data_IF_246110753381
#
_entry.id   IF_246110753381
#
_cell.length_a   1.000
_cell.length_b   1.000
_cell.length_c   1.000
_cell.angle_alpha   90.00
_cell.angle_beta   90.00
_cell.angle_gamma   90.00
#
_symmetry.space_group_name_H-M   'P 1'
#
loop_
_entity.id
_entity.type
_entity.pdbx_description
1 polymer ?
#
# COMPACT_ATOMS: atom_id res chain seq x y z
N UNK A 1 -26.16 -0.48 41.94
CA UNK A 1 -25.23 0.65 41.16
C UNK A 1 -24.43 0.21 40.00
N UNK A 2 -24.57 0.33 39.31
CA UNK A 2 -23.92 0.05 37.93
C UNK A 2 -21.92 0.65 38.13
N UNK A 3 -21.35 0.17 38.52
CA UNK A 3 -19.63 0.41 38.41
C UNK A 3 -19.46 0.48 37.26
N UNK A 4 -19.17 2.12 36.69
CA UNK A 4 -18.82 2.36 35.02
C UNK A 4 -16.75 2.24 35.39
N UNK A 5 -16.41 1.28 34.42
CA UNK A 5 -15.08 1.40 34.31
C UNK A 5 -14.56 1.74 33.16
N UNK A 6 -13.77 2.41 32.58
CA UNK A 6 -13.44 3.33 31.80
C UNK A 6 -12.03 2.72 31.14
N UNK A 7 -12.36 1.74 29.95
CA UNK A 7 -11.38 0.95 29.22
C UNK A 7 -10.30 1.84 28.08
N UNK A 8 -8.88 1.50 29.12
CA UNK A 8 -7.75 1.93 27.77
C UNK A 8 -7.09 1.30 27.69
N UNK A 9 -6.16 2.07 26.23
CA UNK A 9 -5.60 1.45 25.31
C UNK A 9 -4.10 0.77 26.59
N UNK A 10 -3.97 -0.42 26.76
CA UNK A 10 -2.73 -0.79 27.12
C UNK A 10 -1.69 -0.33 26.76
N UNK A 11 -0.50 -0.98 27.36
CA UNK A 11 0.68 -0.46 26.75
C UNK A 11 1.70 -1.71 25.18
N UNK A 12 1.24 -0.66 24.53
CA UNK A 12 1.35 -1.22 23.11
C UNK A 12 2.50 -1.08 22.20
N UNK A 13 3.49 -1.10 23.38
CA UNK A 13 5.24 -1.25 23.33
C UNK A 13 5.62 0.21 22.58
N UNK A 14 5.01 1.41 23.17
CA UNK A 14 5.87 2.54 23.03
C UNK A 14 4.99 3.35 21.61
N UNK A 15 4.41 2.85 20.75
CA UNK A 15 3.55 3.50 19.69
C UNK A 15 2.81 4.33 19.94
N UNK A 16 2.72 5.42 18.84
CA UNK A 16 2.03 6.54 19.46
C UNK A 16 0.96 6.12 18.22
N UNK A 17 -0.17 7.07 17.81
CA UNK A 17 -1.19 7.10 16.70
C UNK A 17 -0.89 5.67 16.10
N UNK A 18 -1.79 4.51 16.45
CA UNK A 18 -1.91 3.04 15.90
C UNK A 18 -3.29 3.11 15.68
N UNK A 19 -3.31 2.94 14.15
CA UNK A 19 -5.09 2.51 13.84
C UNK A 19 -5.29 1.24 14.11
N UNK A 20 -7.07 1.04 14.20
CA UNK A 20 -7.89 0.28 14.38
C UNK A 20 -8.19 -0.24 13.27
N UNK A 21 -7.98 -1.53 13.09
CA UNK A 21 -8.05 -1.97 11.44
C UNK A 21 -9.82 -3.12 12.11
N UNK A 22 -9.96 -3.72 12.81
CA UNK A 22 -11.45 -4.04 13.11
C UNK A 22 -12.13 -4.05 14.64
N UNK A 23 -13.11 -3.77 14.58
CA UNK A 23 -13.90 -3.84 16.64
C UNK A 23 -14.76 -5.08 16.33
N UNK A 24 -14.05 -6.07 17.56
CA UNK A 24 -15.03 -6.91 17.25
C UNK A 24 -16.21 -7.19 18.57
N UNK A 25 -16.32 -6.09 19.08
CA UNK A 25 -17.45 -6.04 20.14
C UNK A 25 -18.62 -4.20 19.42
N UNK A 26 -19.62 -5.41 19.68
CA UNK A 26 -20.94 -3.97 19.19
C UNK A 26 -21.59 -3.21 20.44
N UNK A 27 -21.48 -1.52 20.99
CA UNK A 27 -22.25 -1.38 22.02
C UNK A 27 -23.68 -1.92 22.53
N UNK A 28 -23.87 -2.33 23.58
CA UNK A 28 -24.45 -3.14 24.07
C UNK A 28 -24.54 -4.69 24.57
N UNK A 29 -23.06 -5.26 23.82
CA UNK A 29 -22.73 -6.46 24.04
C UNK A 29 -22.18 -7.06 25.64
N UNK A 30 -22.44 -8.02 25.97
CA UNK A 30 -21.69 -8.74 27.37
C UNK A 30 -20.29 -9.28 26.83
N UNK A 31 -19.33 -8.58 27.57
CA UNK A 31 -17.99 -9.23 26.90
C UNK A 31 -17.31 -9.72 28.10
N UNK A 32 -16.59 -11.05 28.04
CA UNK A 32 -15.89 -12.07 29.03
C UNK A 32 -14.52 -11.29 29.63
N UNK A 33 -13.88 -11.47 30.73
CA UNK A 33 -12.14 -11.14 30.99
C UNK A 33 -11.93 -11.53 29.68
N UNK A 34 -10.66 -10.67 29.46
CA UNK A 34 -9.68 -11.35 28.50
C UNK A 34 -10.42 -11.15 26.93
N UNK A 35 -11.14 -11.11 26.63
CA UNK A 35 -12.13 -11.48 25.25
C UNK A 35 -11.83 -9.87 24.41
N UNK A 36 -11.12 -10.00 23.64
CA UNK A 36 -10.96 -9.24 22.42
C UNK A 36 -11.55 -7.99 22.14
N UNK A 37 -11.27 -6.68 22.08
CA UNK A 37 -12.14 -5.87 21.66
C UNK A 37 -12.37 -4.73 20.29
N UNK A 38 -10.95 -4.65 20.35
CA UNK A 38 -10.25 -4.07 19.53
C UNK A 38 -9.07 -5.11 18.55
N UNK A 39 -9.31 -4.58 17.03
CA UNK A 39 -7.95 -5.46 16.70
C UNK A 39 -6.87 -4.51 16.07
N UNK A 40 -5.94 -4.24 16.08
CA UNK A 40 -4.75 -2.68 16.14
C UNK A 40 -3.66 -3.13 15.61
N UNK A 41 -3.47 -2.58 14.46
CA UNK A 41 -1.82 -2.41 13.60
C UNK A 41 -0.81 -1.70 14.15
N UNK A 42 -0.10 -2.29 14.44
CA UNK A 42 1.62 -1.30 15.24
C UNK A 42 2.29 -1.57 13.97
N UNK A 43 3.50 -0.95 13.95
CA UNK A 43 4.68 -0.93 13.16
C UNK A 43 5.19 -2.30 13.05
N UNK A 44 5.14 -3.22 13.79
CA UNK A 44 5.56 -4.63 13.51
C UNK A 44 4.83 -5.52 14.13
N UNK A 45 3.81 -5.80 14.61
CA UNK A 45 2.78 -6.40 14.39
C UNK A 45 1.09 -6.29 15.08
N UNK A 46 0.26 -6.72 14.14
CA UNK A 46 -1.28 -6.74 14.68
C UNK A 46 -1.15 -7.24 15.92
N UNK A 47 -2.07 -6.54 17.25
CA UNK A 47 -2.31 -6.93 18.46
C UNK A 47 -3.35 -6.67 18.68
N UNK A 48 -4.12 -7.78 19.26
CA UNK A 48 -5.57 -7.49 20.11
C UNK A 48 -5.49 -7.06 21.38
N UNK A 49 -6.47 -6.12 21.49
CA UNK A 49 -6.58 -5.31 23.03
C UNK A 49 -7.68 -6.31 23.56
N UNK A 50 -7.35 -7.43 24.62
CA UNK A 50 -8.36 -7.84 25.78
C UNK A 50 -9.17 -7.01 26.43
N UNK A 51 -10.31 -7.01 26.86
CA UNK A 51 -10.77 -6.69 28.00
C UNK A 51 -10.48 -6.80 29.53
N UNK A 52 -10.11 -5.50 30.31
CA UNK A 52 -9.83 -6.19 31.28
C UNK A 52 -10.75 -6.47 32.34
N UNK A 53 -11.98 -6.49 32.36
CA UNK A 53 -13.11 -7.08 33.07
C UNK A 53 -14.29 -7.52 32.36
N UNK A 54 -14.83 -8.35 32.92
CA UNK A 54 -15.86 -9.04 31.99
C UNK A 54 -17.22 -8.25 32.79
N UNK A 55 -18.42 -7.19 31.53
CA UNK A 55 -19.15 -6.84 32.05
C UNK A 55 -19.68 -5.85 30.50
N UNK A 56 -20.65 -5.81 30.77
CA UNK A 56 -22.01 -4.67 29.08
C UNK A 56 -20.82 -3.53 28.69
N UNK A 57 -20.82 -3.51 27.52
CA UNK A 57 -20.58 -2.29 26.77
C UNK A 57 -21.47 -1.49 26.47
N UNK A 58 -21.25 -0.11 27.19
CA UNK A 58 -22.62 1.22 27.54
C UNK A 58 -22.20 1.51 26.03
N UNK A 59 -20.91 2.17 25.62
CA UNK A 59 -20.72 3.20 24.72
C UNK A 59 -19.01 2.31 24.21
N UNK A 60 -18.74 2.86 23.15
CA UNK A 60 -17.27 2.54 22.48
C UNK A 60 -17.07 4.11 21.81
N UNK A 61 -15.81 4.21 22.20
CA UNK A 61 -15.83 5.68 21.64
C UNK A 61 -14.38 5.74 20.30
N UNK A 62 -14.66 4.41 20.03
CA UNK A 62 -13.64 4.02 18.86
C UNK A 62 -14.47 3.74 17.69
N UNK A 63 -13.84 3.82 16.21
CA UNK A 63 -14.62 3.92 14.75
C UNK A 63 -13.64 3.50 14.21
N UNK A 64 -13.73 2.31 13.46
CA UNK A 64 -13.00 1.54 12.88
C UNK A 64 -12.22 2.69 11.84
N UNK A 65 -10.72 2.29 11.64
CA UNK A 65 -9.73 3.43 10.93
C UNK A 65 -9.51 4.91 11.68
N UNK A 66 -9.99 4.56 13.22
CA UNK A 66 -9.52 5.83 14.33
C UNK A 66 -7.98 5.84 14.94
N UNK A 67 -7.76 6.77 14.98
CA UNK A 67 -5.86 6.87 15.21
C UNK A 67 -6.16 6.72 17.26
N UNK A 68 -5.67 5.45 17.69
CA UNK A 68 -5.69 5.90 19.19
C UNK A 68 -3.99 5.32 19.51
N UNK A 69 -3.82 6.25 20.74
CA UNK A 69 -2.36 5.95 21.62
C UNK A 69 -2.79 5.51 22.89
N UNK A 70 -1.52 4.82 23.61
CA UNK A 70 -1.28 4.37 24.94
C UNK A 70 -2.34 5.24 25.64
N UNK A 71 -3.39 4.64 26.57
CA UNK A 71 -4.26 5.56 27.33
C UNK A 71 -5.10 5.99 27.14
N UNK A 72 -5.67 5.95 26.15
CA UNK A 72 -6.72 6.80 25.43
C UNK A 72 -8.05 5.56 25.88
N UNK A 73 -9.35 5.99 25.73
CA UNK A 73 -10.04 5.71 26.26
C UNK A 73 -10.74 4.94 25.02
N UNK A 74 -11.12 3.66 25.24
CA UNK A 74 -11.73 2.68 23.93
C UNK A 74 -13.22 2.55 24.36
N UNK A 75 -13.84 2.16 25.16
CA UNK A 75 -14.82 1.80 25.94
C UNK A 75 -15.32 2.12 27.50
N UNK A 76 -16.75 2.40 27.39
CA UNK A 76 -17.35 2.48 28.99
C UNK A 76 -17.73 1.22 28.96
N UNK A 77 -17.40 0.31 30.15
CA UNK A 77 -17.78 -1.22 30.73
C UNK A 77 -18.87 -0.86 31.94
N UNK A 78 -19.98 -1.31 31.92
CA UNK A 78 -20.41 -1.35 33.52
C UNK A 78 -20.69 -2.68 33.70
N UNK A 79 -20.12 -2.71 35.37
CA UNK A 79 -19.87 -4.17 35.57
C UNK A 79 -21.31 -4.17 36.26
N UNK A 80 -21.84 -5.40 35.69
CA UNK A 80 -22.94 -5.93 36.79
C UNK A 80 -22.17 -7.09 37.79
N UNK A 81 -22.65 -6.39 39.04
CA UNK A 81 -22.25 -7.97 39.71
C UNK A 81 -23.48 -9.01 39.60
N UNK A 82 -22.64 -10.44 39.98
CA UNK A 82 -22.91 -11.66 38.80
C UNK A 82 -24.70 -12.20 39.43
N UNK A 83 -25.37 -12.34 38.42
CA UNK A 83 -26.36 -13.04 38.45
C UNK A 83 -26.52 -13.92 37.34
N UNK A 84 -26.63 -15.33 38.05
CA UNK A 84 -26.60 -16.51 36.76
C UNK A 84 -27.87 -17.23 36.21
N UNK A 85 -27.91 -16.90 35.42
CA UNK A 85 -28.65 -18.18 34.80
C UNK A 85 -29.38 -17.86 33.18
N UNK A 86 -29.32 -18.52 32.04
CA UNK A 86 -28.85 -20.28 32.40
C UNK A 86 -28.49 -20.43 30.89
N UNK A 87 -27.88 -21.76 30.77
CA UNK A 87 -27.98 -22.19 29.45
C UNK A 87 -29.36 -23.17 28.94
N UNK A 88 -29.41 -22.32 27.84
CA UNK A 88 -30.52 -22.84 26.85
C UNK A 88 -29.84 -23.57 25.56
N UNK A 89 -29.67 -25.23 25.75
CA UNK A 89 -29.97 -25.49 24.23
C UNK A 89 -30.84 -25.31 23.43
N UNK A 90 -30.73 -25.33 22.36
CA UNK A 90 -32.23 -25.98 21.20
C UNK A 90 -31.35 -25.74 20.12
N UNK A 91 -30.82 -26.84 19.43
CA UNK A 91 -31.63 -28.14 18.74
C UNK A 91 -31.13 -28.05 17.13
N UNK A 92 -30.88 -29.06 16.55
CA UNK A 92 -30.77 -28.94 15.14
C UNK A 92 -31.98 -28.25 14.16
N UNK A 93 -31.34 -27.90 12.65
CA UNK A 93 -32.51 -27.39 12.02
C UNK A 93 -31.70 -28.22 10.70
N UNK A 94 -31.50 -29.30 10.14
CA UNK A 94 -31.60 -29.56 9.09
C UNK A 94 -32.54 -28.46 7.52
N UNK A 95 -31.33 -29.22 6.36
CA UNK A 95 -32.06 -28.60 5.28
C UNK A 95 -31.90 -27.37 4.69
N UNK A 96 -31.43 -26.70 3.21
CA UNK A 96 -31.46 -27.91 1.87
C UNK A 96 -30.34 -26.67 1.07
N UNK A 97 -29.59 -27.60 0.52
CA UNK A 97 -29.19 -27.39 -1.20
C UNK A 97 -30.34 -27.68 -2.07
N UNK A 98 -30.66 -27.00 -3.23
CA UNK A 98 -30.00 -27.14 -4.20
C UNK A 98 -30.07 -25.80 -5.41
N UNK A 99 -28.90 -25.63 -5.75
CA UNK A 99 -29.67 -25.89 -7.94
C UNK A 99 -28.27 -24.94 -8.46
N UNK A 100 -27.60 -25.43 -9.11
CA UNK A 100 -26.81 -24.72 -10.53
C UNK A 100 -27.85 -24.75 -11.12
N UNK A 101 -27.89 -23.60 -12.23
CA UNK A 101 -27.48 -23.98 -13.88
C UNK A 101 -26.70 -22.73 -14.71
N UNK A 102 -25.28 -23.41 -15.60
CA UNK A 102 -24.94 -23.96 -15.92
C UNK A 102 -25.09 -23.03 -17.32
N UNK A 103 -23.84 -22.97 -17.53
CA UNK A 103 -22.65 -22.32 -18.95
C UNK A 103 -23.72 -22.90 -20.04
N UNK A 104 -24.03 -22.06 -21.09
CA UNK A 104 -23.50 -22.15 -22.88
C UNK A 104 -23.47 -21.20 -23.46
N UNK A 105 -22.11 -22.44 -24.20
CA UNK A 105 -21.57 -21.63 -25.27
C UNK A 105 -22.49 -21.28 -26.91
N UNK A 106 -21.77 -20.30 -27.32
CA UNK A 106 -21.86 -20.20 -28.92
C UNK A 106 -20.54 -19.11 -29.27
N UNK A 107 -20.06 -18.95 -29.57
CA UNK A 107 -19.60 -19.99 -31.27
C UNK A 107 -20.00 -19.03 -32.79
N UNK A 108 -18.96 -18.29 -32.73
CA UNK A 108 -18.79 -17.85 -34.89
C UNK A 108 -19.46 -17.72 -35.28
N UNK A 109 -19.54 -16.99 -36.56
CA UNK A 109 -18.24 -16.09 -36.68
C UNK A 109 -19.39 -14.91 -37.93
N UNK A 110 -18.80 -14.49 -38.98
CA UNK A 110 -18.19 -13.72 -39.72
C UNK A 110 -18.74 -12.36 -40.83
N UNK A 111 -18.41 -10.88 -40.63
CA UNK A 111 -18.10 -10.51 -41.71
C UNK A 111 -17.35 -9.33 -42.07
N UNK A 112 -17.31 -9.47 -43.34
CA UNK A 112 -16.17 -8.88 -44.19
C UNK A 112 -16.07 -7.09 -44.26
N UNK A 113 -14.58 -6.93 -44.82
CA UNK A 113 -14.08 -5.85 -44.77
C UNK A 113 -14.28 -4.60 -46.04
N UNK A 114 -14.72 -3.52 -45.80
CA UNK A 114 -14.65 -2.62 -47.34
C UNK A 114 -14.52 -1.63 -46.44
N UNK A 115 -12.57 -0.88 -46.84
CA UNK A 115 -12.66 -0.22 -47.87
C UNK A 115 -12.92 1.63 -48.07
N UNK A 116 -11.81 2.32 -47.93
CA UNK A 116 -10.79 3.37 -48.13
C UNK A 116 -12.48 4.60 -48.23
N UNK A 117 -11.22 5.59 -47.24
CA UNK A 117 -11.31 7.00 -47.88
C UNK A 117 -9.97 7.87 -47.02
N UNK A 118 -9.33 7.85 -48.29
CA UNK A 118 -8.52 8.46 -47.90
C UNK A 118 -8.69 10.26 -47.72
N UNK A 119 -7.41 11.11 -47.93
CA UNK A 119 -6.94 12.00 -46.73
C UNK A 119 -7.07 13.12 -46.83
N UNK A 120 -8.08 14.55 -45.77
CA UNK A 120 -7.43 15.59 -45.38
C UNK A 120 -6.52 16.02 -44.73
N UNK A 121 -5.74 16.81 -45.41
CA UNK A 121 -4.38 17.68 -45.00
C UNK A 121 -4.81 18.78 -44.24
N UNK A 122 -4.17 18.85 -42.81
CA UNK A 122 -4.36 20.16 -42.25
C UNK A 122 -3.66 20.10 -40.47
N UNK A 123 -2.10 20.57 -41.34
CA UNK A 123 -1.88 21.75 -40.13
C UNK A 123 -0.80 20.69 -38.98
N UNK A 124 0.62 20.60 -39.56
CA UNK A 124 1.67 20.54 -38.59
C UNK A 124 1.78 21.59 -37.14
N UNK A 125 1.97 20.39 -36.81
CA UNK A 125 2.57 20.85 -34.91
C UNK A 125 4.11 21.09 -35.07
N UNK A 126 4.20 21.80 -35.43
CA UNK A 126 6.05 22.47 -35.62
C UNK A 126 6.10 22.34 -34.15
N UNK A 127 7.54 21.34 -33.99
CA UNK A 127 8.55 21.52 -32.97
C UNK A 127 8.31 22.88 -32.10
N UNK A 128 8.55 23.03 -30.64
CA UNK A 128 8.67 24.12 -30.23
C UNK A 128 9.96 24.25 -29.67
N UNK A 129 10.79 24.98 -31.17
CA UNK A 129 11.87 25.55 -30.93
C UNK A 129 12.17 26.66 -30.60
N UNK A 130 13.70 26.31 -29.58
CA UNK A 130 14.10 27.36 -28.54
C UNK A 130 13.71 28.99 -28.35
N UNK A 131 13.13 29.72 -27.91
CA UNK A 131 12.47 30.53 -27.96
C UNK A 131 13.04 31.85 -29.01
N UNK A 132 12.71 32.30 -30.01
CA UNK A 132 13.24 33.50 -30.78
C UNK A 132 13.52 35.12 -30.04
N UNK A 133 14.60 34.82 -28.99
CA UNK A 133 14.55 36.39 -28.22
C UNK A 133 16.23 36.54 -28.60
N UNK A 134 16.42 37.80 -28.53
CA UNK A 134 17.71 38.01 -28.78
C UNK A 134 18.62 38.38 -27.26
N UNK A 135 19.81 38.15 -26.79
CA UNK A 135 20.97 37.36 -26.43
C UNK A 135 20.45 38.88 -24.86
N UNK A 136 20.10 40.26 -24.89
CA UNK A 136 19.61 40.91 -23.74
C UNK A 136 18.41 40.57 -22.90
N UNK A 137 17.65 39.85 -24.11
CA UNK A 137 16.51 39.90 -23.68
C UNK A 137 16.38 38.53 -22.94
N UNK A 138 17.13 37.42 -23.16
CA UNK A 138 17.52 36.53 -22.45
C UNK A 138 18.31 36.51 -20.84
N UNK A 139 19.06 37.78 -21.22
CA UNK A 139 19.81 38.22 -19.91
C UNK A 139 18.50 38.79 -18.70
N UNK A 140 18.05 39.38 -19.70
CA UNK A 140 16.73 40.54 -18.76
C UNK A 140 15.79 39.58 -17.81
N UNK A 141 15.19 38.40 -19.01
CA UNK A 141 14.35 37.14 -18.40
C UNK A 141 14.94 36.13 -17.45
N UNK A 142 16.02 36.43 -17.76
CA UNK A 142 17.11 35.67 -16.56
C UNK A 142 17.37 36.16 -15.13
N UNK A 143 17.13 37.86 -15.00
CA UNK A 143 17.35 38.43 -14.07
C UNK A 143 15.79 38.49 -13.33
N UNK A 144 14.36 38.39 -13.94
CA UNK A 144 13.16 38.57 -13.54
C UNK A 144 12.50 37.04 -13.15
N UNK A 145 13.85 36.46 -13.72
CA UNK A 145 12.83 34.46 -13.03
C UNK A 145 11.60 34.25 -14.61
N UNK A 146 11.56 35.01 -15.42
CA UNK A 146 10.15 34.70 -16.39
C UNK A 146 11.07 33.24 -17.49
N UNK A 147 9.99 32.10 -17.53
CA UNK A 147 10.67 31.46 -18.41
C UNK A 147 9.96 31.97 -19.97
N UNK A 148 11.16 32.23 -20.77
CA UNK A 148 11.01 32.76 -22.16
C UNK A 148 9.85 31.75 -22.83
N UNK A 149 9.76 30.47 -22.43
CA UNK A 149 8.75 29.39 -23.48
C UNK A 149 7.10 29.63 -23.28
N UNK A 150 7.16 30.47 -21.98
CA UNK A 150 5.48 30.89 -21.78
C UNK A 150 5.51 32.73 -22.26
N UNK A 151 6.16 33.23 -22.94
CA UNK A 151 6.06 34.71 -22.90
C UNK A 151 5.73 34.55 -24.13
N UNK A 152 4.68 35.09 -24.80
CA UNK A 152 4.41 35.31 -26.28
C UNK A 152 4.93 36.72 -27.26
N UNK A 153 5.84 36.64 -28.15
CA UNK A 153 6.16 37.74 -29.03
C UNK A 153 5.80 38.21 -29.84
N UNK A 154 5.64 39.53 -29.47
CA UNK A 154 5.02 40.51 -30.47
C UNK A 154 5.85 41.28 -31.96
N UNK A 155 7.39 40.72 -31.24
CA UNK A 155 8.15 41.30 -32.83
C UNK A 155 7.88 40.46 -33.51
N UNK A 156 9.10 41.55 -34.45
CA UNK A 156 8.83 41.09 -36.37
C UNK A 156 9.68 39.13 -36.55
N UNK A 157 9.05 39.00 -36.73
CA UNK A 157 8.93 37.13 -37.20
C UNK A 157 8.90 36.24 -35.54
N UNK A 158 7.87 37.20 -34.71
CA UNK A 158 7.75 36.23 -33.55
C UNK A 158 8.61 36.25 -32.21
N UNK A 159 9.34 37.81 -32.56
CA UNK A 159 10.54 37.94 -32.01
C UNK A 159 10.04 38.34 -30.41
N UNK A 160 10.35 37.44 -29.45
CA UNK A 160 10.31 38.00 -28.19
C UNK A 160 10.90 39.65 -27.78
N UNK A 161 10.10 40.51 -27.58
CA UNK A 161 10.83 42.22 -27.11
C UNK A 161 10.75 42.49 -25.93
N UNK A 162 11.37 42.89 -25.45
CA UNK A 162 11.41 44.09 -23.97
C UNK A 162 10.01 43.74 -23.65
N UNK A 163 9.10 44.76 -23.67
CA UNK A 163 7.34 45.13 -23.47
C UNK A 163 6.84 43.89 -23.07
N UNK A 164 6.93 42.42 -24.31
CA UNK A 164 6.53 41.48 -23.99
C UNK A 164 6.52 40.46 -22.55
N UNK A 165 8.18 40.87 -21.75
CA UNK A 165 8.77 40.11 -20.90
C UNK A 165 8.03 41.32 -19.79
N UNK A 166 7.88 42.44 -19.56
CA UNK A 166 7.23 43.43 -18.88
C UNK A 166 5.99 42.93 -18.77
N UNK A 167 5.48 42.48 -19.98
CA UNK A 167 3.81 42.66 -20.19
C UNK A 167 3.16 41.45 -19.38
N UNK A 168 4.04 40.03 -19.27
CA UNK A 168 4.11 38.65 -18.95
C UNK A 168 4.39 38.99 -17.33
N UNK A 169 5.18 39.64 -16.76
CA UNK A 169 5.50 39.82 -15.36
C UNK A 169 4.28 40.54 -14.31
N UNK A 170 3.54 41.76 -15.45
CA UNK A 170 2.40 42.50 -14.69
C UNK A 170 1.12 41.66 -15.16
N UNK A 171 1.36 40.86 -16.07
CA UNK A 171 0.01 39.66 -15.45
C UNK A 171 0.15 39.14 -14.21
N UNK A 172 1.57 37.82 -14.32
CA UNK A 172 1.53 37.70 -13.39
C UNK A 172 1.50 38.34 -12.05
N UNK A 173 1.86 39.40 -11.67
CA UNK A 173 1.32 40.33 -10.77
C UNK A 173 0.04 40.79 -10.20
N UNK A 174 -0.34 40.85 -11.48
CA UNK A 174 -2.46 41.26 -11.59
C UNK A 174 -2.72 39.46 -10.85
N UNK A 175 -2.39 38.37 -10.93
CA UNK A 175 -2.94 36.95 -10.62
C UNK A 175 -3.87 36.70 -11.92
N UNK A 176 -3.65 37.03 -12.73
CA UNK A 176 -4.31 36.57 -13.95
C UNK A 176 -3.93 35.75 -14.72
N UNK A 177 -2.48 35.42 -14.73
CA UNK A 177 -1.67 33.97 -15.25
C UNK A 177 -2.58 32.97 -15.51
N UNK A 178 -2.58 32.10 -16.87
CA UNK A 178 -2.85 30.70 -17.16
C UNK A 178 -2.13 29.86 -16.41
N UNK A 179 -2.80 29.21 -15.31
CA UNK A 179 -2.45 28.08 -14.97
C UNK A 179 -1.42 27.57 -15.74
N UNK A 180 -0.38 26.67 -15.68
CA UNK A 180 0.01 25.71 -16.10
C UNK A 180 -0.55 24.59 -16.17
N UNK A 181 -0.99 24.27 -17.76
CA UNK A 181 -1.75 23.55 -18.01
C UNK A 181 -1.54 21.97 -16.95
N UNK A 182 -1.84 21.70 -15.94
CA UNK A 182 -1.46 20.50 -15.65
C UNK A 182 -1.82 19.13 -16.68
N UNK A 183 -0.59 18.96 -17.65
CA UNK A 183 0.00 18.14 -17.51
C UNK A 183 -0.28 16.66 -16.67
N UNK A 184 -1.02 16.05 -16.67
CA UNK A 184 -1.85 14.88 -15.52
C UNK A 184 -0.12 14.35 -15.70
N UNK A 185 0.45 14.34 -14.37
CA UNK A 185 1.69 13.53 -14.15
C UNK A 185 1.57 12.28 -14.07
N UNK A 186 1.61 11.99 -15.84
CA UNK A 186 1.60 10.65 -16.34
C UNK A 186 3.14 10.11 -15.42
N UNK A 187 3.33 9.22 -14.72
CA UNK A 187 4.59 8.57 -13.87
C UNK A 187 5.70 7.88 -15.18
N UNK A 188 5.17 8.42 -16.00
CA UNK A 188 6.23 7.87 -17.39
C UNK A 188 7.09 9.05 -17.95
N UNK A 189 8.01 8.14 -18.52
CA UNK A 189 9.45 8.84 -19.73
C UNK A 189 8.52 10.09 -20.08
N UNK A 190 9.55 11.25 -20.15
CA UNK A 190 9.27 12.60 -21.17
C UNK A 190 8.23 11.65 -22.85
N UNK A 191 7.30 11.94 -23.27
CA UNK A 191 7.12 11.34 -24.98
C UNK A 191 6.46 10.19 -24.98
N UNK A 192 6.13 9.27 -23.41
CA UNK A 192 5.85 8.26 -23.92
C UNK A 192 4.05 8.70 -23.68
N UNK A 193 3.14 8.36 -24.61
CA UNK A 193 1.64 8.09 -24.26
C UNK A 193 1.55 7.52 -22.91
N UNK A 194 0.21 8.70 -21.87
CA UNK A 194 0.32 8.17 -21.03
C UNK A 194 -0.49 6.62 -21.16
N UNK A 195 -0.09 5.67 -19.41
CA UNK A 195 -0.19 4.23 -19.52
C UNK A 195 -1.79 3.93 -19.86
N UNK A 196 -2.71 3.02 -20.45
CA UNK A 196 -3.94 3.10 -20.69
C UNK A 196 -4.52 2.86 -19.39
N UNK A 197 -5.36 4.10 -18.45
CA UNK A 197 -6.58 3.17 -17.30
C UNK A 197 -7.22 2.21 -18.21
N UNK A 198 -6.83 1.18 -17.68
CA UNK A 198 -8.09 -0.18 -17.82
C UNK A 198 -9.02 0.09 -16.81
N UNK A 199 -10.28 0.09 -17.66
CA UNK A 199 -11.94 -0.06 -16.73
C UNK A 199 -11.90 -1.58 -16.17
N UNK A 200 -11.65 -1.64 -14.62
CA UNK A 200 -11.81 -2.99 -14.07
C UNK A 200 -13.64 -3.35 -14.45
N UNK A 201 -14.39 -2.37 -14.53
CA UNK A 201 -15.61 -2.36 -14.46
C UNK A 201 -16.52 -3.33 -15.58
N UNK A 202 -15.46 -3.96 -16.50
CA UNK A 202 -15.90 -4.25 -17.82
C UNK A 202 -15.91 -5.47 -17.21
N UNK A 203 -15.12 -6.18 -16.49
CA UNK A 203 -15.49 -7.62 -15.96
C UNK A 203 -15.92 -7.79 -14.97
N UNK A 204 -16.70 -6.71 -14.02
CA UNK A 204 -17.95 -7.35 -12.93
C UNK A 204 -17.97 -5.97 -11.95
N UNK A 205 -17.83 -6.69 -10.76
CA UNK A 205 -18.22 -5.58 -9.58
C UNK A 205 -17.21 -5.33 -8.86
N UNK A 206 -16.84 -3.82 -9.21
CA UNK A 206 -15.46 -3.70 -8.43
C UNK A 206 -15.94 -3.43 -6.62
N UNK A 207 -14.35 -3.58 -6.05
CA UNK A 207 -14.47 -3.16 -4.88
C UNK A 207 -13.38 -2.66 -4.38
N UNK A 208 -13.33 -1.08 -3.93
CA UNK A 208 -11.95 -0.40 -3.46
C UNK A 208 -11.59 -0.85 -2.28
N UNK A 209 -10.83 -1.19 -1.67
CA UNK A 209 -10.28 -1.67 -0.41
C UNK A 209 -9.01 -0.32 -0.24
N UNK A 210 -8.79 0.23 0.66
CA UNK A 210 -7.35 0.71 0.99
C UNK A 210 -6.82 -0.02 1.60
N UNK A 211 -5.80 0.13 0.90
CA UNK A 211 -3.58 -0.24 1.81
C UNK A 211 -3.74 -0.18 3.30
N UNK A 212 -3.63 -1.47 3.85
CA UNK A 212 -3.09 -1.55 5.09
C UNK A 212 -1.73 -0.70 5.33
N UNK A 213 -1.30 -0.27 6.24
CA UNK A 213 -0.16 0.58 6.49
C UNK A 213 0.97 -0.26 6.41
N UNK A 214 1.73 -1.42 6.85
CA UNK A 214 1.91 -1.83 6.78
C UNK A 214 2.16 -2.33 5.04
N UNK A 215 1.73 -2.56 4.25
CA UNK A 215 1.62 -2.31 2.61
C UNK A 215 2.21 -1.44 1.88
N UNK A 216 1.38 -0.21 2.54
CA UNK A 216 1.83 1.00 1.83
C UNK A 216 3.50 1.55 2.08
N UNK A 217 4.28 1.00 3.55
CA UNK A 217 5.58 1.13 3.54
C UNK A 217 6.21 0.08 3.57
N UNK A 218 6.10 -1.19 3.16
CA UNK A 218 6.76 -2.21 2.52
C UNK A 218 6.21 -2.42 0.76
N UNK A 219 6.22 -1.85 0.49
CA UNK A 219 5.67 -1.95 -0.77
C UNK A 219 6.45 -1.36 -1.62
N UNK A 220 7.11 0.34 -1.39
CA UNK A 220 7.86 0.71 -1.98
C UNK A 220 9.23 0.41 -1.36
N UNK A 221 9.87 -0.18 -0.53
CA UNK A 221 10.72 -1.05 -0.53
C UNK A 221 10.96 -2.62 -0.96
N UNK A 222 10.09 -2.86 -1.17
CA UNK A 222 10.46 -4.45 -2.21
C UNK A 222 10.07 -3.90 -3.26
N UNK A 223 9.20 -2.66 -3.96
CA UNK A 223 9.50 -2.43 -5.64
C UNK A 223 10.94 -1.89 -5.67
N UNK A 224 11.74 -1.01 -5.00
CA UNK A 224 12.87 -0.42 -4.89
C UNK A 224 14.03 -1.94 -5.08
N UNK A 225 13.82 -2.91 -4.15
CA UNK A 225 14.59 -3.86 -4.43
C UNK A 225 14.07 -4.58 -6.20
N UNK A 226 13.05 -5.11 -6.25
CA UNK A 226 13.16 -6.05 -7.47
C UNK A 226 13.31 -4.40 -8.75
N UNK A 227 13.02 -3.49 -8.86
CA UNK A 227 13.77 -3.08 -9.58
C UNK A 227 15.37 -2.59 -9.68
N UNK A 228 15.45 -2.62 -8.40
CA UNK A 228 16.98 -2.03 -8.49
C UNK A 228 18.15 -2.93 -8.72
N UNK A 229 17.91 -3.94 -7.70
CA UNK A 229 18.47 -5.53 -8.28
C UNK A 229 18.39 -6.30 -8.95
N UNK A 230 19.58 -6.67 -9.91
CA UNK A 230 19.19 -8.15 -10.84
C UNK A 230 19.18 -8.68 -9.95
N UNK A 231 18.03 -9.70 -9.82
CA UNK A 231 17.82 -10.76 -9.12
C UNK A 231 18.41 -11.81 -10.37
N UNK A 232 19.23 -12.96 -9.79
CA UNK A 232 19.58 -14.10 -10.51
C UNK A 232 19.31 -15.21 -9.40
N UNK A 233 18.31 -16.21 -9.86
CA UNK A 233 17.46 -17.37 -9.36
C UNK A 233 18.35 -18.54 -9.44
N UNK A 234 19.01 -18.96 -8.79
CA UNK A 234 19.21 -20.90 -8.81
C UNK A 234 19.05 -21.41 -7.94
N UNK A 235 18.68 -22.90 -8.57
CA UNK A 235 17.69 -24.03 -8.06
C UNK A 235 19.02 -25.11 -8.26
N UNK A 236 19.09 -26.06 -7.14
CA UNK A 236 19.42 -27.40 -6.54
C UNK A 236 19.07 -27.91 -6.09
N UNK A 237 18.93 -29.67 -6.61
CA UNK A 237 18.46 -30.44 -5.56
C UNK A 237 19.22 -31.11 -4.75
N UNK A 238 19.01 -31.33 -3.15
CA UNK A 238 19.53 -31.58 -2.37
C UNK A 238 18.84 -33.07 -1.92
N UNK A 239 19.67 -33.84 -1.19
CA UNK A 239 19.85 -35.19 -0.76
C UNK A 239 19.35 -35.19 0.60
N UNK A 240 18.43 -34.95 1.49
CA UNK A 240 18.12 -35.35 2.48
C UNK A 240 17.91 -36.06 3.69
N UNK A 241 18.19 -37.25 3.27
CA UNK A 241 17.35 -38.44 3.46
C UNK A 241 18.56 -38.86 4.99
N UNK A 242 19.21 -39.02 5.24
CA UNK A 242 20.30 -38.72 6.01
C UNK A 242 20.43 -37.86 6.93
N UNK A 243 19.82 -36.31 7.07
CA UNK A 243 19.47 -35.18 7.40
C UNK A 243 18.62 -35.68 8.57
N UNK A 244 17.11 -36.16 7.53
CA UNK A 244 15.80 -36.82 7.71
C UNK A 244 15.85 -37.63 9.61
N UNK A 245 16.94 -38.86 8.87
CA UNK A 245 17.07 -39.78 9.61
C UNK A 245 17.63 -38.96 11.19
N UNK A 246 18.30 -38.17 11.51
CA UNK A 246 18.95 -37.35 12.04
C UNK A 246 18.33 -36.83 12.85
N UNK A 247 17.47 -35.95 12.17
CA UNK A 247 16.60 -35.03 12.79
C UNK A 247 15.44 -35.79 13.79
N UNK A 248 14.63 -37.61 13.51
CA UNK A 248 13.88 -38.17 14.22
C UNK A 248 14.58 -39.09 14.60
N UNK A 249 15.72 -39.21 14.92
CA UNK A 249 16.82 -39.81 16.11
C UNK A 249 16.58 -38.58 17.27
N UNK A 250 16.75 -37.46 16.49
CA UNK A 250 17.60 -36.31 18.00
C UNK A 250 16.33 -35.83 18.66
N UNK A 251 15.00 -35.53 17.99
CA UNK A 251 13.79 -35.69 18.88
C UNK A 251 13.37 -36.95 19.26
N UNK A 252 13.71 -38.35 19.23
CA UNK A 252 13.76 -39.45 20.41
C UNK A 252 14.42 -39.04 21.25
N UNK A 253 16.07 -39.00 21.37
CA UNK A 253 16.59 -38.54 22.39
C UNK A 253 16.02 -37.31 23.59
N UNK A 254 15.52 -36.07 22.73
CA UNK A 254 15.46 -35.25 23.73
C UNK A 254 13.94 -34.93 23.85
N UNK A 255 12.81 -36.10 23.62
CA UNK A 255 11.79 -36.58 23.30
C UNK A 255 11.16 -35.87 24.97
N UNK A 256 11.90 -36.22 26.17
CA UNK A 256 11.74 -35.81 27.28
C UNK A 256 11.88 -34.63 27.57
N UNK A 257 12.72 -34.00 26.96
CA UNK A 257 13.26 -32.54 27.42
C UNK A 257 12.25 -31.38 26.88
N UNK A 258 11.15 -32.40 26.01
CA UNK A 258 9.76 -31.25 25.48
C UNK A 258 10.60 -30.57 23.93
N UNK A 259 11.99 -30.50 23.90
CA UNK A 259 12.33 -29.56 22.73
C UNK A 259 11.87 -30.44 21.80
N UNK A 260 11.56 -29.93 20.48
CA UNK A 260 11.07 -30.38 19.15
C UNK A 260 12.29 -29.47 18.00
N UNK A 261 13.26 -30.08 17.47
CA UNK A 261 13.76 -30.15 16.44
C UNK A 261 13.18 -30.19 15.00
N UNK A 262 13.36 -28.88 14.42
CA UNK A 262 12.48 -28.96 13.31
C UNK A 262 13.57 -29.08 12.03
N UNK A 263 13.12 -29.18 10.57
CA UNK A 263 14.08 -29.18 9.56
C UNK A 263 14.85 -27.64 9.65
N UNK A 264 13.32 -26.75 9.37
CA UNK A 264 14.15 -25.28 9.55
C UNK A 264 15.41 -24.96 10.10
N UNK A 265 15.30 -25.47 11.77
CA UNK A 265 16.40 -25.46 12.36
C UNK A 265 17.88 -25.67 11.53
N UNK A 266 18.09 -26.96 11.20
CA UNK A 266 19.05 -27.36 10.47
C UNK A 266 19.25 -26.59 9.31
N UNK A 267 18.72 -26.40 8.39
CA UNK A 267 18.41 -25.43 7.51
C UNK A 267 19.09 -23.84 7.49
N UNK A 268 18.89 -23.42 8.76
CA UNK A 268 19.63 -22.31 9.08
C UNK A 268 21.00 -22.76 9.73
N UNK A 269 21.32 -23.28 10.32
CA UNK A 269 22.47 -23.87 10.73
C UNK A 269 23.58 -24.19 9.30
N UNK A 270 22.74 -25.04 8.73
CA UNK A 270 23.63 -24.98 7.47
C UNK A 270 23.47 -23.56 6.40
N UNK A 271 22.94 -22.81 6.42
CA UNK A 271 23.05 -21.33 6.20
C UNK A 271 24.39 -20.46 6.38
N UNK A 272 24.35 -20.66 8.13
CA UNK A 272 25.47 -20.08 9.01
C UNK A 272 26.95 -20.53 8.44
N UNK A 273 26.84 -22.17 8.66
CA UNK A 273 28.37 -22.72 8.01
C UNK A 273 28.44 -22.06 6.74
N UNK A 274 28.24 -22.15 5.43
CA UNK A 274 28.03 -21.45 4.14
C UNK A 274 28.46 -20.69 4.50
N UNK A 275 27.56 -19.63 4.87
CA UNK A 275 28.06 -17.91 5.03
C UNK A 275 29.21 -17.57 5.64
N UNK A 276 29.64 -18.22 6.50
CA UNK A 276 31.32 -18.21 7.71
C UNK A 276 32.62 -18.95 6.23
N UNK A 277 32.40 -19.99 5.77
CA UNK A 277 32.87 -20.22 4.52
C UNK A 277 33.06 -19.66 3.60
N UNK A 278 32.27 -18.90 2.68
CA UNK A 278 32.22 -18.00 1.64
C UNK A 278 31.96 -16.63 1.81
N UNK A 279 32.61 -16.10 2.72
CA UNK A 279 32.45 -14.56 3.44
C UNK A 279 32.65 -13.74 2.53
N UNK A 280 32.62 -14.00 0.84
CA UNK A 280 32.73 -13.00 -0.41
C UNK A 280 31.16 -13.12 -0.55
N UNK A 281 29.98 -14.12 -0.70
CA UNK A 281 28.97 -14.22 -0.73
C UNK A 281 28.15 -13.26 -0.21
N UNK A 282 28.27 -12.44 1.27
CA UNK A 282 28.09 -11.79 1.31
C UNK A 282 28.11 -10.38 1.72
N UNK A 283 28.68 -9.50 0.56
CA UNK A 283 29.26 -8.01 0.41
C UNK A 283 27.86 -7.64 0.11
N UNK A 284 27.03 -6.33 1.27
CA UNK A 284 26.52 -5.49 0.95
C UNK A 284 27.27 -4.77 -0.38
N UNK A 285 26.82 -4.60 -2.02
CA UNK A 285 27.33 -3.82 -2.54
C UNK A 285 26.58 -2.85 -2.02
N UNK A 286 27.89 -1.66 -1.53
CA UNK A 286 28.31 -0.57 -0.81
C UNK A 286 28.57 0.04 -1.82
N UNK A 287 27.83 1.38 -2.98
CA UNK A 287 27.95 1.71 -3.76
C UNK A 287 29.37 2.60 -3.07
N UNK A 288 30.41 2.67 -3.49
CA UNK A 288 31.57 2.81 -2.99
C UNK A 288 31.52 4.46 -3.66
N UNK A 289 30.94 5.32 -2.62
CA UNK A 289 31.53 7.09 -2.68
C UNK A 289 32.26 7.25 -3.62
N UNK A 290 32.37 7.54 -4.61
CA UNK A 290 33.35 8.04 -5.30
C UNK A 290 33.70 8.92 -4.71
N UNK A 291 34.54 9.50 -4.04
CA UNK A 291 35.14 11.36 -3.82
C UNK A 291 35.45 11.85 -4.81
#
# INVERSE_FOLDING_TARGET
>A
MSAMINVRVPDIGGAENVEVIELMVQPGESVKTEQGLITVETDKATMEIPAPQAGLIKEIKVEMGSRISQGDLIAMLAIAEEAPVPISEIDMGVSEEPSVPKRQSRDQSPLQPDIISQPDSGAAGAAKGLPYASPSIRKLARELEVPLANVTGTGVKGRITKDDVFAYVKELMSGRAPAPATEHASTGFPGLLPWPKVDFEQFGPIERRELPRIRKISGANLHRNWVTIPHVTNHEDADITELEDFRVQLNGEHAQDGVKVTLLAMLIKASVVALQKFRNSMQVWMARKSS
#
